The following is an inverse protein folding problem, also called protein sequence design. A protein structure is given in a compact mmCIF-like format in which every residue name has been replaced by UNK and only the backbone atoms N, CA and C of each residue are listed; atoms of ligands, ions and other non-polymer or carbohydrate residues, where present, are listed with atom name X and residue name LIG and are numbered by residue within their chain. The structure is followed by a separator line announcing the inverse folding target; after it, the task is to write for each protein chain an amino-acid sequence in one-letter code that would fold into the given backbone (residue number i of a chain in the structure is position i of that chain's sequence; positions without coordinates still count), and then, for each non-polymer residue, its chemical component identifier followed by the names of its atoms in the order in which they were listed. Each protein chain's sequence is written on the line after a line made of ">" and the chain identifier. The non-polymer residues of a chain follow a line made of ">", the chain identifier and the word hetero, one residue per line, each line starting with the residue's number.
data_IF_246742159740
#
_entry.id   IF_246742159740
#
_cell.length_a   1.000
_cell.length_b   1.000
_cell.length_c   1.000
_cell.angle_alpha   90.00
_cell.angle_beta   90.00
_cell.angle_gamma   90.00
#
_symmetry.space_group_name_H-M   'P 1'
#
loop_
_entity.id
_entity.type
_entity.pdbx_description
1 polymer ?
#
# COMPACT_ATOMS: atom_id res chain seq x y z
N UNK A 1 8.75 22.30 3.40
CA UNK A 1 8.32 21.44 2.62
C UNK A 1 6.80 21.34 1.80
N UNK A 2 6.46 21.70 0.63
CA UNK A 2 5.19 22.02 0.14
C UNK A 2 4.39 20.14 -0.44
N UNK A 3 3.41 20.14 -0.76
CA UNK A 3 2.44 19.10 -0.83
C UNK A 3 3.45 18.29 -2.30
N UNK A 4 3.88 19.26 -3.30
CA UNK A 4 4.47 18.40 -4.39
C UNK A 4 6.25 17.62 -4.21
N UNK A 5 6.49 18.64 -3.07
CA UNK A 5 7.94 18.69 -3.06
C UNK A 5 7.98 16.90 -2.04
N UNK A 6 7.25 17.60 -0.98
CA UNK A 6 6.67 15.91 -0.30
C UNK A 6 6.49 14.33 -0.56
N UNK A 7 5.49 14.74 -1.73
CA UNK A 7 5.11 14.02 -2.79
C UNK A 7 6.43 13.10 -3.40
N UNK A 8 7.13 13.91 -4.22
CA UNK A 8 7.97 13.68 -4.73
C UNK A 8 9.29 12.97 -3.91
N UNK A 9 9.51 13.50 -2.98
CA UNK A 9 11.09 12.52 -2.18
C UNK A 9 10.06 11.50 -1.69
N UNK A 10 8.65 11.39 -1.01
CA UNK A 10 8.17 9.71 -0.58
C UNK A 10 8.19 9.22 -1.70
N UNK A 11 7.77 9.25 -2.74
CA UNK A 11 7.63 8.59 -3.97
C UNK A 11 9.14 8.33 -4.43
N UNK A 12 10.09 9.02 -4.29
CA UNK A 12 11.57 8.21 -4.35
C UNK A 12 11.67 7.19 -3.50
N UNK A 13 11.21 6.99 -2.70
CA UNK A 13 12.03 5.97 -1.02
C UNK A 13 11.08 4.97 -1.96
N UNK A 14 9.48 4.94 -1.92
CA UNK A 14 8.57 4.16 -2.52
C UNK A 14 9.32 3.23 -3.76
N UNK A 15 9.98 4.12 -4.88
CA UNK A 15 10.30 3.66 -5.80
C UNK A 15 11.70 2.45 -5.83
N UNK A 16 12.25 2.81 -4.78
CA UNK A 16 13.55 1.83 -4.22
C UNK A 16 13.13 0.39 -4.02
N UNK A 17 11.95 0.47 -3.55
CA UNK A 17 11.20 -0.57 -3.03
C UNK A 17 10.32 -1.61 -3.61
N UNK A 18 9.94 -1.20 -5.58
CA UNK A 18 9.25 -1.60 -6.02
C UNK A 18 9.32 -2.82 -6.50
N UNK A 19 10.12 -3.18 -6.59
CA UNK A 19 10.55 -4.58 -6.94
C UNK A 19 10.10 -5.67 -5.89
N UNK A 20 10.51 -5.26 -4.90
CA UNK A 20 9.99 -6.84 -3.65
C UNK A 20 8.56 -5.96 -3.22
N UNK A 21 7.99 -5.23 -3.12
CA UNK A 21 6.75 -4.87 -3.83
C UNK A 21 5.63 -5.60 -5.05
N UNK A 22 6.27 -5.68 -6.25
CA UNK A 22 6.01 -6.29 -7.46
C UNK A 22 6.43 -7.89 -6.75
N UNK A 23 7.29 -8.46 -6.34
CA UNK A 23 7.26 -9.85 -5.77
C UNK A 23 5.96 -10.20 -5.34
N UNK A 24 5.84 -9.54 -4.16
CA UNK A 24 4.84 -10.41 -3.02
C UNK A 24 3.13 -9.80 -4.19
N UNK A 25 3.11 -9.19 -4.72
CA UNK A 25 1.90 -8.70 -5.12
C UNK A 25 1.52 -10.38 -6.33
N UNK A 26 2.62 -10.34 -7.11
CA UNK A 26 2.20 -11.64 -7.67
C UNK A 26 2.31 -13.22 -6.86
N UNK A 27 2.59 -13.22 -5.51
CA UNK A 27 2.80 -14.32 -4.79
C UNK A 27 1.43 -14.06 -4.49
N UNK A 28 0.70 -12.86 -4.08
CA UNK A 28 -0.80 -12.64 -3.47
C UNK A 28 -1.87 -12.94 -4.78
N UNK A 29 -1.30 -12.27 -6.10
CA UNK A 29 -2.54 -12.79 -7.32
C UNK A 29 -2.57 -14.37 -7.76
N UNK A 30 -1.29 -15.09 -7.56
CA UNK A 30 -0.86 -16.02 -7.98
C UNK A 30 -2.12 -17.40 -6.96
N UNK A 31 -2.14 -17.11 -5.26
CA UNK A 31 -2.73 -17.72 -4.41
C UNK A 31 -4.26 -17.46 -4.53
N UNK A 32 -4.99 -16.49 -5.32
CA UNK A 32 -6.48 -16.36 -5.54
C UNK A 32 -7.36 -17.50 -6.03
N UNK A 33 -7.63 -17.85 -4.87
CA UNK A 33 -8.84 -18.88 -4.78
C UNK A 33 -10.21 -18.64 -4.99
N UNK A 34 -11.29 -19.74 -5.08
CA UNK A 34 -12.16 -19.04 -5.87
C UNK A 34 -13.40 -19.06 -4.90
N UNK A 35 -13.16 -18.73 -3.50
CA UNK A 35 -13.94 -17.97 -2.57
C UNK A 35 -13.45 -16.51 -2.61
N UNK A 36 -12.06 -16.23 -2.92
CA UNK A 36 -11.75 -14.75 -2.88
C UNK A 36 -12.66 -13.99 -3.84
N UNK A 37 -13.12 -12.80 -3.32
CA UNK A 37 -14.29 -12.04 -3.66
C UNK A 37 -13.57 -10.57 -4.49
N UNK A 38 -12.33 -10.50 -3.60
CA UNK A 38 -11.27 -9.10 -4.40
C UNK A 38 -10.22 -9.31 -3.22
N UNK A 39 -9.39 -8.69 -4.04
CA UNK A 39 -8.22 -8.30 -3.16
C UNK A 39 -7.83 -6.62 -2.83
N UNK A 40 -7.57 -6.64 -1.60
CA UNK A 40 -7.61 -5.36 -0.40
C UNK A 40 -6.17 -4.99 -0.40
N UNK A 41 -5.72 -3.71 -0.78
CA UNK A 41 -4.81 -3.25 -0.06
C UNK A 41 -5.14 -1.86 0.59
N UNK A 42 -4.52 -1.93 1.41
CA UNK A 42 -5.04 -0.89 2.78
C UNK A 42 -3.41 -0.11 3.13
N UNK A 43 -3.54 1.28 2.98
CA UNK A 43 -2.57 2.44 3.53
C UNK A 43 -3.03 2.65 5.15
N UNK A 44 -2.73 2.38 6.00
CA UNK A 44 -2.20 2.75 7.75
C UNK A 44 -1.36 3.68 7.78
N UNK A 45 -1.64 5.27 7.17
CA UNK A 45 -0.89 6.16 7.62
C UNK A 45 -0.97 5.88 9.81
N UNK A 46 0.16 6.38 9.98
CA UNK A 46 0.47 6.29 11.84
C UNK A 46 -0.46 7.72 12.09
N UNK A 47 -1.11 7.52 13.74
CA UNK A 47 -2.35 8.57 13.84
C UNK A 47 -1.14 9.23 14.89
N UNK A 48 -0.12 9.69 15.00
CA UNK A 48 0.60 10.68 14.91
C UNK A 48 1.12 11.72 13.90
N UNK A 49 0.88 11.11 12.99
CA UNK A 49 0.71 12.63 11.71
C UNK A 49 2.34 12.76 11.35
N UNK A 50 3.28 11.44 11.91
CA UNK A 50 4.65 11.73 11.61
C UNK A 50 4.92 11.59 9.71
N UNK A 51 4.76 11.31 9.81
CA UNK A 51 4.62 10.58 8.10
C UNK A 51 4.84 8.91 7.92
N UNK A 52 4.74 8.28 8.35
CA UNK A 52 5.26 6.90 8.64
C UNK A 52 3.67 6.24 8.46
N UNK A 53 3.94 4.92 8.19
CA UNK A 53 3.09 4.62 7.52
C UNK A 53 2.89 3.06 7.25
N UNK A 54 1.88 1.69 7.33
CA UNK A 54 1.82 0.52 6.58
C UNK A 54 1.06 0.58 5.63
N UNK A 55 1.66 -0.81 4.55
CA UNK A 55 0.75 -1.14 3.41
C UNK A 55 0.70 -2.88 3.11
N UNK A 56 -0.62 -2.72 3.61
CA UNK A 56 -0.99 -4.23 3.73
C UNK A 56 -2.18 -4.44 2.43
N UNK A 57 -1.81 -5.73 1.95
CA UNK A 57 -2.72 -6.74 1.05
C UNK A 57 -3.41 -7.86 1.62
N UNK A 58 -4.72 -8.11 1.33
CA UNK A 58 -5.75 -8.76 2.12
C UNK A 58 -6.82 -9.44 1.09
N UNK A 59 -7.12 -10.34 0.82
CA UNK A 59 -8.55 -11.11 0.49
C UNK A 59 -9.79 -11.04 1.24
N UNK A 60 -10.66 -10.22 0.65
CA UNK A 60 -12.24 -10.45 1.22
C UNK A 60 -12.54 -11.23 0.42
N UNK A 61 -13.89 -12.08 1.45
CA UNK A 61 -14.22 -13.03 1.06
C UNK A 61 -14.90 -13.98 2.47
N UNK A 62 -15.33 -15.03 2.63
CA UNK A 62 -15.90 -15.59 3.32
C UNK A 62 -14.78 -16.34 4.32
N UNK A 63 -15.11 -16.08 5.77
CA UNK A 63 -13.67 -16.58 6.57
C UNK A 63 -11.98 -16.04 6.57
N UNK A 64 -12.28 -14.72 6.68
CA UNK A 64 -11.22 -13.92 6.14
C UNK A 64 -9.81 -14.51 6.64
N UNK A 65 -10.07 -15.11 7.66
CA UNK A 65 -8.46 -15.95 8.76
C UNK A 65 -8.04 -17.03 7.77
N UNK A 66 -8.98 -18.12 7.40
CA UNK A 66 -8.46 -18.75 6.77
C UNK A 66 -8.19 -18.52 5.21
N UNK A 67 -8.81 -17.75 4.79
CA UNK A 67 -8.53 -16.96 3.32
C UNK A 67 -6.73 -16.20 3.67
N UNK A 68 -7.09 -15.34 4.28
CA UNK A 68 -5.80 -14.74 4.37
C UNK A 68 -3.91 -15.78 4.73
N UNK A 69 -4.33 -16.68 5.16
CA UNK A 69 -3.78 -17.85 5.47
C UNK A 69 -2.48 -17.99 4.12
N UNK A 70 -3.04 -18.26 3.23
CA UNK A 70 -1.92 -18.65 1.80
C UNK A 70 -0.76 -17.17 1.70
N UNK A 71 -1.47 -16.19 1.79
CA UNK A 71 -0.65 -14.78 1.41
C UNK A 71 0.30 -14.22 2.74
N UNK A 72 0.58 -14.97 4.15
CA UNK A 72 0.32 -14.54 5.07
C UNK A 72 2.08 -13.89 5.23
N UNK A 73 3.26 -14.85 4.69
CA UNK A 73 4.37 -14.26 4.53
C UNK A 73 4.14 -13.00 3.27
N UNK A 74 3.58 -12.65 2.61
CA UNK A 74 3.40 -11.69 1.61
C UNK A 74 2.24 -10.43 1.50
N UNK A 75 1.90 -10.72 2.63
CA UNK A 75 0.48 -9.77 2.48
C UNK A 75 1.13 -8.14 3.53
N UNK A 76 2.63 -7.96 3.88
CA UNK A 76 2.90 -7.07 4.42
C UNK A 76 3.52 -6.44 3.54
N UNK A 77 3.11 -5.26 2.55
CA UNK A 77 3.89 -4.87 1.18
C UNK A 77 4.97 -3.68 1.52
N UNK A 78 4.52 -2.97 2.28
CA UNK A 78 5.52 -2.06 2.87
C UNK A 78 5.40 -1.34 3.85
N UNK A 79 5.91 -1.43 4.93
CA UNK A 79 5.68 -0.49 5.91
C UNK A 79 7.14 0.19 6.90
N UNK A 80 6.86 1.32 7.35
CA UNK A 80 8.36 2.13 7.85
C UNK A 80 8.20 1.97 9.52
N UNK A 81 9.42 1.02 10.05
CA UNK A 81 9.44 1.16 11.23
C UNK A 81 10.27 1.78 11.91
N UNK A 82 9.85 2.67 13.27
CA UNK A 82 10.44 3.24 14.16
C UNK A 82 11.73 2.67 15.17
N UNK A 83 12.91 3.32 14.82
CA UNK A 83 14.19 2.91 15.76
C UNK A 83 14.52 4.28 16.71
N UNK A 84 15.62 4.30 17.32
CA UNK A 84 15.51 5.14 18.26
C UNK A 84 16.40 6.32 18.00
N UNK A 85 16.84 5.96 16.53
CA UNK A 85 17.30 7.39 15.78
C UNK A 85 16.92 7.45 14.37
N UNK A 86 15.66 7.39 14.32
CA UNK A 86 14.55 7.46 13.08
C UNK A 86 13.86 6.12 12.54
N UNK A 87 13.52 6.02 11.39
CA UNK A 87 12.65 5.28 11.23
C UNK A 87 13.07 4.77 9.46
N UNK A 88 13.13 3.01 9.31
CA UNK A 88 13.42 2.37 7.80
C UNK A 88 12.23 2.30 7.49
N UNK A 89 11.76 2.43 6.16
CA UNK A 89 13.03 3.02 4.86
C UNK A 89 12.97 4.24 5.49
N UNK A 90 13.56 5.36 5.01
CA UNK A 90 14.14 6.68 5.61
C UNK A 90 12.85 7.55 4.38
N UNK A 91 11.49 7.82 5.06
CA UNK A 91 10.57 8.68 4.40
C UNK A 91 10.70 9.67 4.59
N UNK A 92 10.22 11.18 4.23
CA UNK A 92 9.62 12.27 4.87
C UNK A 92 9.53 12.32 6.03
N UNK A 93 9.42 13.02 6.96
CA UNK A 93 8.75 13.66 7.86
C UNK A 93 7.77 14.21 7.11
N UNK A 94 6.42 14.21 7.47
CA UNK A 94 5.04 15.01 7.13
C UNK A 94 4.77 16.70 8.10
N UNK A 95 4.85 17.24 6.79
CA UNK A 95 4.77 18.46 7.40
C UNK A 95 3.45 18.83 8.64
N UNK A 96 3.73 19.35 9.65
CA UNK A 96 2.28 20.02 10.32
C UNK A 96 1.20 20.28 9.16
N UNK A 97 1.44 20.99 8.40
CA UNK A 97 0.15 21.69 7.30
C UNK A 97 -0.24 20.89 6.50
N UNK A 98 0.18 19.20 6.41
CA UNK A 98 -0.29 18.47 5.28
C UNK A 98 -1.01 17.79 6.33
N UNK A 99 -2.04 17.23 5.44
CA UNK A 99 -3.06 15.89 5.96
C UNK A 99 -1.89 14.86 5.64
N UNK A 100 -2.96 13.62 6.32
CA UNK A 100 -1.93 12.27 6.02
C UNK A 100 -2.63 11.99 4.68
N UNK A 101 -3.60 12.19 4.08
CA UNK A 101 -4.27 12.43 2.72
C UNK A 101 -3.39 12.58 1.82
N UNK A 102 -2.02 12.91 1.76
CA UNK A 102 -0.68 13.18 0.91
C UNK A 102 -0.10 11.75 1.04
N UNK A 103 0.00 11.31 2.35
CA UNK A 103 0.47 10.28 2.00
C UNK A 103 0.29 8.90 1.50
N UNK A 104 -1.23 8.69 1.89
CA UNK A 104 -2.24 7.67 1.02
C UNK A 104 -2.07 7.94 -0.33
N UNK A 105 -2.08 9.32 -1.01
CA UNK A 105 -2.98 9.53 -2.27
C UNK A 105 -1.46 9.17 -3.21
N UNK A 106 0.04 9.85 -2.57
CA UNK A 106 1.40 8.98 -2.94
C UNK A 106 1.68 7.79 -2.80
N UNK A 107 0.85 6.92 -1.95
CA UNK A 107 1.06 5.97 -1.70
C UNK A 107 0.23 4.91 -2.88
N UNK A 108 -1.06 5.30 -2.98
CA UNK A 108 -1.89 4.80 -3.74
C UNK A 108 -1.33 5.13 -5.37
N UNK A 109 -0.94 6.18 -5.76
CA UNK A 109 -0.25 6.33 -7.01
C UNK A 109 0.72 5.72 -7.19
N UNK A 110 1.93 4.75 -6.34
CA UNK A 110 2.73 3.97 -6.09
C UNK A 110 2.54 2.72 -6.29
N UNK A 111 1.55 2.15 -5.82
CA UNK A 111 0.70 0.98 -5.73
C UNK A 111 -0.17 0.52 -7.13
N UNK A 112 -0.62 1.41 -7.88
CA UNK A 112 -0.97 2.02 -9.38
C UNK A 112 0.08 1.66 -9.88
N UNK A 113 1.30 2.15 -10.01
CA UNK A 113 2.38 2.42 -11.13
C UNK A 113 2.93 1.25 -10.90
N UNK A 114 3.43 0.20 -9.81
CA UNK A 114 3.50 -0.97 -9.25
C UNK A 114 2.51 -2.33 -10.05
N UNK A 115 1.70 -2.08 -9.54
CA UNK A 115 0.39 -2.93 -10.16
C UNK A 115 0.73 -3.30 -11.87
N UNK A 116 0.99 -1.66 -12.86
CA UNK A 116 0.53 -2.17 -14.01
C UNK A 116 2.05 -2.56 -14.74
N UNK A 117 3.43 -2.09 -13.85
CA UNK A 117 4.51 -3.02 -13.91
C UNK A 117 4.66 -4.80 -14.09
N UNK A 118 3.92 -5.24 -12.70
CA UNK A 118 3.49 -5.86 -12.19
C UNK A 118 2.85 -7.55 -13.29
N UNK A 119 1.83 -6.96 -13.43
CA UNK A 119 0.64 -7.36 -14.70
C UNK A 119 0.28 -6.95 -15.68
N UNK A 120 0.38 -7.74 -16.70
CA UNK A 120 0.15 -7.47 -18.10
C UNK A 120 -1.60 -7.47 -18.45
N UNK A 121 -2.25 -8.15 -17.32
CA UNK A 121 -3.68 -8.31 -17.17
C UNK A 121 -3.80 -8.36 -15.75
N UNK A 122 -5.24 -8.22 -15.81
CA UNK A 122 -6.29 -8.39 -14.46
C UNK A 122 -6.30 -10.07 -13.78
N UNK A 123 -5.92 -9.75 -12.68
CA UNK A 123 -6.65 -11.01 -12.19
C UNK A 123 -8.35 -10.95 -12.10
N UNK A 124 -8.78 -12.61 -11.94
CA UNK A 124 -9.84 -12.79 -12.01
C UNK A 124 -11.10 -11.90 -10.78
N UNK A 125 -10.69 -11.20 -9.84
CA UNK A 125 -11.50 -10.41 -8.71
C UNK A 125 -10.85 -8.73 -9.14
N UNK A 126 -11.69 -8.19 -8.67
CA UNK A 126 -11.66 -6.86 -8.21
C UNK A 126 -10.41 -6.87 -7.87
N UNK A 127 -9.06 -5.44 -7.55
CA UNK A 127 -8.35 -5.34 -6.83
C UNK A 127 -8.42 -3.70 -6.28
N UNK A 128 -8.54 -3.26 -4.78
CA UNK A 128 -8.94 -1.58 -4.71
C UNK A 128 -7.34 -1.23 -4.09
N UNK A 129 -7.30 -0.06 -3.66
CA UNK A 129 -6.24 0.63 -3.00
C UNK A 129 -7.20 1.70 -2.08
N UNK A 130 -7.02 1.72 -0.94
CA UNK A 130 -7.54 2.27 -0.27
C UNK A 130 -7.11 2.76 1.23
N UNK A 131 -7.61 3.12 2.12
CA UNK A 131 -7.00 3.75 3.56
C UNK A 131 -8.59 3.64 4.73
N UNK A 132 -8.28 2.38 5.49
CA UNK A 132 -9.51 1.94 6.59
C UNK A 132 -9.72 2.96 7.31
N UNK A 133 -8.68 4.25 7.41
CA UNK A 133 -9.70 5.56 8.54
C UNK A 133 -10.29 6.82 7.33
N UNK A 134 -10.01 6.49 6.34
CA UNK A 134 -10.99 7.15 5.48
C UNK A 134 -9.99 8.25 4.80
N UNK A 135 -8.34 8.54 4.79
CA UNK A 135 -7.93 9.05 3.99
C UNK A 135 -7.34 8.96 2.83
N UNK A 136 -7.05 10.33 2.12
CA UNK A 136 -6.79 10.16 1.02
C UNK A 136 -7.95 10.84 0.31
N UNK A 137 -7.65 11.61 -0.71
CA UNK A 137 -8.33 12.37 -1.66
C UNK A 137 -9.45 11.65 -2.92
N UNK A 138 -8.30 10.50 -3.37
CA UNK A 138 -8.71 10.10 -4.38
C UNK A 138 -8.90 8.15 -4.02
N UNK A 139 -8.67 8.28 -3.34
CA UNK A 139 -9.06 6.47 -2.59
C UNK A 139 -10.42 6.39 -1.69
N UNK A 140 -11.09 5.43 -2.39
CA UNK A 140 -10.73 4.27 -2.79
C UNK A 140 -10.68 4.49 -4.39
N UNK A 141 -9.10 3.70 -4.83
CA UNK A 141 -9.39 3.12 -6.15
C UNK A 141 -9.09 2.04 -6.91
N UNK A 142 -10.08 1.52 -7.68
CA UNK A 142 -9.74 0.08 -8.46
C UNK A 142 -8.81 0.11 -9.72
N UNK A 143 -7.56 -0.85 -8.98
CA UNK A 143 -6.49 -1.29 -10.18
C UNK A 143 -6.96 -2.22 -11.28
N UNK A 144 -6.84 -1.87 -12.69
CA UNK A 144 -7.10 -2.09 -13.72
C UNK A 144 -6.61 -1.88 -14.87
#
# INVERSE_FOLDING_TARGET
>A
MDHAEYSNRLRHVLDAHSEDVIARLRAIVKAIGGTVESVQIEVFPDADGEGTFDVWARFDGPDSFVLNKPIDEHRHLFGVVHHETGWDPEVPPLPRDLSADVVVDTVADWIEAVWTRAFDTQPSVPVEVSSPEGYGTTTPRQLG
#
